data_IF_351782096571
#
_entry.id   IF_351782096571
#
_cell.length_a   1.000
_cell.length_b   1.000
_cell.length_c   1.000
_cell.angle_alpha   90.00
_cell.angle_beta   90.00
_cell.angle_gamma   90.00
#
_symmetry.space_group_name_H-M   'P 1'
#
loop_
_entity.id
_entity.type
_entity.pdbx_description
1 polymer ?
#
# COMPACT_ATOMS: atom_id res chain seq x y z
N UNK A 1 -26.25 -0.96 41.43
CA UNK A 1 -25.27 -1.38 40.59
C UNK A 1 -25.33 -3.12 40.74
N UNK A 2 -25.46 -4.33 40.09
CA UNK A 2 -26.30 -5.44 40.30
C UNK A 2 -25.52 -6.78 39.69
N UNK A 3 -24.44 -6.92 39.87
CA UNK A 3 -24.06 -8.25 39.11
C UNK A 3 -22.46 -8.60 39.64
N UNK A 4 -21.44 -7.71 40.51
CA UNK A 4 -20.55 -7.40 42.06
C UNK A 4 -19.10 -7.87 40.28
N UNK A 5 -19.47 -8.11 39.63
CA UNK A 5 -18.01 -7.74 38.68
C UNK A 5 -17.40 -6.69 38.99
N UNK A 6 -16.07 -6.80 39.04
CA UNK A 6 -14.81 -6.04 38.97
C UNK A 6 -14.42 -6.17 37.90
N UNK A 7 -13.62 -4.99 37.34
CA UNK A 7 -12.30 -5.08 36.07
C UNK A 7 -11.37 -5.43 36.72
N UNK A 8 -10.80 -6.12 36.15
CA UNK A 8 -9.42 -6.88 36.39
C UNK A 8 -8.49 -5.30 35.62
N UNK A 9 -7.43 -5.96 35.43
CA UNK A 9 -6.18 -4.82 34.73
C UNK A 9 -6.77 -5.10 33.13
N UNK A 10 -6.48 -3.56 32.71
CA UNK A 10 -6.37 -3.41 31.41
C UNK A 10 -5.27 -3.31 30.76
N UNK A 11 -5.22 -3.85 29.35
CA UNK A 11 -4.11 -4.08 28.08
C UNK A 11 -4.48 -3.69 26.80
N UNK A 12 -3.64 -2.83 26.39
CA UNK A 12 -4.25 -2.21 25.08
C UNK A 12 -3.57 -2.88 24.03
N UNK A 13 -3.57 -3.98 23.12
CA UNK A 13 -3.49 -4.59 22.27
C UNK A 13 -2.92 -3.68 20.78
N UNK A 14 -3.67 -2.98 20.91
CA UNK A 14 -3.60 -1.92 19.66
C UNK A 14 -4.43 -0.53 19.49
N UNK A 15 -4.11 0.31 18.95
CA UNK A 15 -4.88 1.99 18.39
C UNK A 15 -4.69 2.31 16.90
N UNK A 16 -5.38 2.91 16.47
CA UNK A 16 -5.60 2.98 15.58
C UNK A 16 -6.48 4.26 15.59
N UNK A 17 -5.70 5.67 15.63
CA UNK A 17 -6.16 7.04 15.35
C UNK A 17 -6.78 7.03 13.69
N UNK A 18 -7.98 7.79 13.38
CA UNK A 18 -7.91 8.42 12.07
C UNK A 18 -7.08 9.36 11.35
N UNK A 19 -6.53 8.77 9.81
CA UNK A 19 -5.74 9.60 9.45
C UNK A 19 -6.40 11.03 9.80
N UNK A 20 -5.30 11.79 9.60
CA UNK A 20 -4.89 13.02 9.88
C UNK A 20 -4.37 13.95 8.98
N UNK A 21 -4.54 13.57 7.49
CA UNK A 21 -3.61 14.04 6.44
C UNK A 21 -3.78 15.73 6.33
N UNK A 22 -2.57 16.30 5.53
CA UNK A 22 -2.16 17.48 5.15
C UNK A 22 -2.54 18.06 3.76
N UNK A 23 -3.40 19.00 3.77
CA UNK A 23 -4.14 19.25 2.45
C UNK A 23 -2.88 20.05 1.35
N UNK A 24 -1.78 20.54 2.53
CA UNK A 24 -0.50 21.15 1.74
C UNK A 24 0.15 20.06 0.86
N UNK A 25 0.70 19.35 1.84
CA UNK A 25 1.20 18.25 1.65
C UNK A 25 0.88 17.28 0.39
N UNK A 26 -0.47 16.84 0.29
CA UNK A 26 -0.80 16.71 -0.52
C UNK A 26 -0.96 17.12 -2.06
N UNK A 27 -1.53 18.29 -1.86
CA UNK A 27 -1.66 19.08 -3.21
C UNK A 27 -0.36 19.39 -3.78
N UNK A 28 0.70 19.63 -3.15
CA UNK A 28 1.85 19.71 -3.62
C UNK A 28 2.67 18.15 -4.40
N UNK A 29 2.29 17.05 -3.44
CA UNK A 29 2.87 15.68 -3.89
C UNK A 29 1.85 15.40 -5.22
N UNK A 30 0.27 16.30 -5.13
CA UNK A 30 -0.24 15.79 -6.58
C UNK A 30 0.18 16.24 -7.90
N UNK A 31 0.69 17.93 -7.72
CA UNK A 31 1.58 18.23 -8.53
C UNK A 31 2.39 17.70 -9.67
N UNK A 32 3.39 16.82 -8.56
CA UNK A 32 4.47 16.13 -8.55
C UNK A 32 4.33 14.48 -9.64
N UNK A 33 2.60 13.97 -8.81
CA UNK A 33 2.33 12.98 -9.45
C UNK A 33 1.62 12.89 -11.06
N UNK A 34 1.08 14.47 -11.27
CA UNK A 34 0.92 14.57 -12.32
C UNK A 34 2.09 14.79 -13.45
N UNK A 35 3.03 15.63 -13.20
CA UNK A 35 4.34 15.77 -14.13
C UNK A 35 4.80 14.22 -13.77
N UNK A 36 5.12 13.27 -13.13
CA UNK A 36 5.74 12.08 -13.19
C UNK A 36 4.70 10.54 -14.29
N UNK A 37 3.61 10.72 -13.78
CA UNK A 37 2.80 9.66 -14.56
C UNK A 37 2.60 8.84 -13.86
N UNK A 38 1.90 7.77 -14.69
CA UNK A 38 1.67 6.11 -14.67
C UNK A 38 2.97 5.66 -14.32
N UNK A 39 3.08 4.87 -14.57
CA UNK A 39 4.09 3.41 -15.31
C UNK A 39 4.03 3.18 -16.67
N UNK A 40 4.91 2.87 -17.24
CA UNK A 40 4.55 2.13 -18.58
C UNK A 40 4.63 0.74 -18.59
N UNK A 41 2.85 0.52 -18.73
CA UNK A 41 2.68 -0.79 -18.61
C UNK A 41 3.07 -1.57 -19.77
N UNK A 42 3.51 -2.83 -20.06
CA UNK A 42 4.07 -3.58 -21.16
C UNK A 42 2.50 -4.55 -21.59
N UNK A 43 1.97 -4.90 -22.37
CA UNK A 43 0.99 -6.41 -22.35
C UNK A 43 1.06 -7.16 -21.62
N UNK A 44 2.32 -7.43 -21.27
CA UNK A 44 1.98 -8.56 -20.69
C UNK A 44 2.06 -8.50 -19.24
N UNK A 45 2.12 -7.35 -18.35
CA UNK A 45 1.52 -6.73 -17.51
C UNK A 45 -0.19 -6.51 -17.49
N UNK A 46 -0.75 -6.22 -18.65
CA UNK A 46 -1.87 -5.91 -18.18
C UNK A 46 -2.57 -7.43 -18.94
N UNK A 47 -1.85 -8.21 -19.44
CA UNK A 47 -2.79 -9.86 -19.73
C UNK A 47 -2.16 -10.22 -18.33
N UNK A 48 -0.98 -10.31 -17.66
CA UNK A 48 -1.35 -10.95 -16.34
C UNK A 48 -2.24 -10.32 -15.45
N UNK A 49 -2.33 -8.60 -15.01
CA UNK A 49 -3.13 -8.61 -14.46
C UNK A 49 -4.59 -8.96 -14.29
N UNK A 50 -5.22 -8.84 -15.71
CA UNK A 50 -6.45 -9.19 -16.14
C UNK A 50 -6.60 -10.78 -15.67
N UNK A 51 -6.04 -11.74 -15.97
CA UNK A 51 -5.70 -13.42 -15.84
C UNK A 51 -5.80 -13.10 -14.41
N UNK A 52 -5.05 -12.58 -13.63
CA UNK A 52 -5.32 -12.59 -11.96
C UNK A 52 -6.59 -12.34 -11.34
N UNK A 53 -7.36 -11.02 -11.85
CA UNK A 53 -8.53 -10.73 -11.50
C UNK A 53 -9.37 -11.97 -12.16
N UNK A 54 -9.24 -12.51 -13.24
CA UNK A 54 -10.23 -13.47 -13.44
C UNK A 54 -10.20 -14.87 -12.92
N UNK A 55 -8.56 -14.96 -11.90
CA UNK A 55 -8.97 -16.04 -10.97
C UNK A 55 -9.69 -16.09 -10.07
N UNK A 56 -9.19 -14.28 -9.51
CA UNK A 56 -10.27 -14.60 -8.28
C UNK A 56 -11.81 -14.09 -8.34
N UNK A 57 -12.20 -13.71 -9.68
CA UNK A 57 -14.14 -14.03 -9.72
C UNK A 57 -14.26 -12.32 -9.64
N UNK A 58 -13.45 -11.54 -10.36
CA UNK A 58 -13.27 -9.92 -10.27
C UNK A 58 -12.94 -9.75 -12.10
N UNK A 59 -13.74 -7.92 -12.08
CA UNK A 59 -13.80 -7.72 -13.14
C UNK A 59 -12.81 -7.19 -13.85
N UNK A 60 -12.51 -7.60 -15.00
CA UNK A 60 -10.85 -7.84 -15.57
C UNK A 60 -10.73 -6.44 -15.95
N UNK A 61 -10.44 -5.77 -15.31
CA UNK A 61 -9.89 -4.22 -16.05
C UNK A 61 -8.74 -3.81 -16.09
N UNK A 62 -7.29 -4.85 -15.63
CA UNK A 62 -6.33 -4.43 -15.83
C UNK A 62 -5.60 -3.70 -14.95
N UNK A 63 -4.30 -3.17 -15.35
CA UNK A 63 -3.88 -2.02 -14.97
C UNK A 63 -4.43 -0.41 -14.86
N UNK A 64 -4.27 0.30 -13.88
CA UNK A 64 -4.55 1.71 -13.86
C UNK A 64 -4.28 2.19 -15.88
N UNK A 65 -4.48 2.99 -16.56
CA UNK A 65 -3.53 3.82 -17.48
C UNK A 65 -3.73 5.09 -17.72
N UNK A 66 -5.07 5.69 -16.23
CA UNK A 66 -5.13 7.07 -16.62
C UNK A 66 -5.04 6.95 -14.87
N UNK A 67 -4.10 8.51 -14.82
CA UNK A 67 -4.51 9.23 -13.39
C UNK A 67 -5.28 9.20 -12.42
N UNK A 68 -5.82 9.14 -11.30
CA UNK A 68 -6.77 9.38 -10.62
C UNK A 68 -6.64 11.00 -10.28
N UNK A 69 -7.74 11.71 -10.19
CA UNK A 69 -7.80 12.98 -9.86
C UNK A 69 -7.96 13.27 -8.39
N UNK A 70 -6.74 14.08 -7.61
CA UNK A 70 -7.44 14.48 -6.37
C UNK A 70 -8.60 14.17 -5.98
N UNK A 71 -8.88 14.28 -4.60
CA UNK A 71 -10.42 14.40 -4.28
C UNK A 71 -10.38 15.17 -2.81
N UNK A 72 -11.26 16.20 -2.73
CA UNK A 72 -11.27 16.77 -1.41
C UNK A 72 -11.55 16.04 -0.18
N UNK A 73 -10.93 16.02 0.82
CA UNK A 73 -10.78 15.31 2.25
C UNK A 73 -12.27 15.16 2.60
N UNK A 74 -12.27 13.86 2.81
CA UNK A 74 -13.62 13.12 3.24
C UNK A 74 -14.16 13.84 4.81
N UNK A 75 -15.73 14.15 4.62
CA UNK A 75 -16.50 14.49 6.10
C UNK A 75 -16.17 13.23 7.00
N UNK A 76 -16.58 13.83 7.73
CA UNK A 76 -16.72 12.85 8.99
C UNK A 76 -17.73 11.19 9.08
N UNK A 77 -19.17 12.11 8.40
CA UNK A 77 -19.68 11.33 8.06
C UNK A 77 -19.63 10.43 6.70
N UNK A 78 -18.47 10.85 5.89
CA UNK A 78 -18.45 9.57 4.95
C UNK A 78 -16.43 8.49 4.90
N UNK A 79 -16.27 8.95 6.43
CA UNK A 79 -15.46 8.31 7.03
C UNK A 79 -16.22 6.88 7.42
N UNK A 80 -16.40 6.14 6.94
CA UNK A 80 -16.96 4.39 7.37
C UNK A 80 -15.85 3.38 6.75
N UNK A 81 -15.21 3.61 6.58
CA UNK A 81 -13.85 2.78 6.37
C UNK A 81 -12.84 3.26 6.18
N UNK A 82 -11.39 2.69 6.72
CA UNK A 82 -10.15 3.48 6.43
C UNK A 82 -8.94 2.13 6.65
N UNK A 83 -7.93 2.13 6.30
CA UNK A 83 -6.50 1.44 6.81
C UNK A 83 -6.47 1.66 8.20
N UNK A 84 -6.05 0.58 9.10
CA UNK A 84 -5.38 0.58 10.00
C UNK A 84 -4.27 0.82 10.56
N UNK A 85 -3.17 1.66 10.73
CA UNK A 85 -2.13 2.12 10.32
C UNK A 85 -1.53 2.77 11.44
N UNK A 86 -0.28 2.93 12.19
CA UNK A 86 0.43 4.21 12.70
C UNK A 86 1.17 5.00 12.15
N UNK A 87 0.60 5.56 11.82
CA UNK A 87 0.96 6.95 10.61
C UNK A 87 -0.76 7.32 10.88
N UNK A 88 -1.76 6.75 11.33
CA UNK A 88 -2.81 7.94 12.04
C UNK A 88 -2.14 8.57 13.48
N UNK A 89 -1.73 7.99 14.50
CA UNK A 89 -1.22 8.87 15.61
C UNK A 89 -0.21 9.75 14.78
N UNK A 90 0.56 9.34 14.20
CA UNK A 90 2.10 10.19 13.95
C UNK A 90 1.21 11.93 12.98
N UNK A 91 0.29 11.57 12.26
CA UNK A 91 -0.69 12.17 11.51
C UNK A 91 -1.24 13.38 12.32
N UNK A 92 -1.21 13.28 13.45
CA UNK A 92 -2.19 14.00 14.71
C UNK A 92 -1.10 14.83 14.99
N UNK A 93 0.36 14.55 15.15
CA UNK A 93 1.39 14.76 15.84
C UNK A 93 2.59 16.47 14.76
N UNK A 94 2.16 16.18 13.50
CA UNK A 94 2.80 16.41 12.23
C UNK A 94 2.23 16.46 11.42
N UNK A 95 2.53 17.97 10.17
CA UNK A 95 2.12 17.78 9.12
C UNK A 95 2.67 16.18 8.12
N UNK A 96 1.64 15.65 7.64
CA UNK A 96 1.87 14.40 6.81
C UNK A 96 0.69 14.38 5.72
N UNK A 97 1.38 13.48 4.96
CA UNK A 97 0.31 12.71 3.78
C UNK A 97 0.80 11.65 3.65
N UNK A 98 0.25 10.85 3.17
CA UNK A 98 0.19 9.57 2.30
C UNK A 98 0.24 9.56 1.24
N UNK A 99 0.87 8.73 0.08
CA UNK A 99 0.88 8.37 -1.14
C UNK A 99 0.30 6.68 -1.21
N UNK A 100 -0.56 6.91 -2.31
CA UNK A 100 -0.63 5.55 -3.30
C UNK A 100 -0.26 5.59 -4.65
N UNK A 101 -0.01 4.66 -4.48
CA UNK A 101 1.06 4.25 -6.05
C UNK A 101 0.55 2.94 -6.59
N UNK A 102 0.65 3.02 -8.01
CA UNK A 102 -0.26 1.72 -8.94
C UNK A 102 0.98 0.29 -8.59
N UNK A 103 1.71 -0.26 -7.41
CA UNK A 103 2.70 -1.18 -7.09
C UNK A 103 1.37 -2.84 -6.96
N UNK A 104 0.07 -2.67 -7.27
CA UNK A 104 -0.40 -4.26 -7.15
C UNK A 104 -1.32 -3.81 -8.21
N UNK A 105 -2.33 -5.12 -8.35
CA UNK A 105 -3.64 -4.94 -9.03
C UNK A 105 -4.49 -4.77 -8.63
N UNK A 106 -5.38 -3.43 -9.21
CA UNK A 106 -6.48 -3.48 -9.29
C UNK A 106 -7.57 -4.08 -8.88
N UNK A 107 -8.86 -4.00 -7.99
CA UNK A 107 -9.56 -5.29 -7.47
C UNK A 107 -9.56 -6.21 -7.15
N UNK A 108 -8.60 -6.81 -6.46
CA UNK A 108 -7.82 -7.66 -5.69
C UNK A 108 -8.66 -7.33 -4.50
N UNK A 109 -8.69 -8.78 -3.57
CA UNK A 109 -9.68 -8.48 -2.29
C UNK A 109 -9.03 -8.15 -0.86
N UNK A 110 -7.58 -7.73 -1.51
CA UNK A 110 -6.74 -6.99 0.03
C UNK A 110 -6.83 -8.26 0.90
N UNK A 111 -5.32 -8.16 1.61
CA UNK A 111 -5.01 -9.57 2.47
C UNK A 111 -5.27 -10.33 1.99
N UNK A 112 -5.32 -10.80 0.74
CA UNK A 112 -5.22 -12.40 -0.17
C UNK A 112 -3.93 -12.71 -0.94
N UNK A 113 -4.22 -13.96 -0.66
CA UNK A 113 -2.82 -14.60 -1.91
C UNK A 113 -2.71 -14.25 -3.19
N UNK A 114 -3.57 -13.66 -3.48
CA UNK A 114 -3.26 -12.85 -4.78
C UNK A 114 -2.93 -11.47 -5.13
N UNK A 115 -3.12 -10.69 -4.22
CA UNK A 115 -2.44 -9.50 -3.88
C UNK A 115 -0.80 -9.67 -3.86
N UNK A 116 -0.79 -10.58 -2.95
CA UNK A 116 1.15 -10.71 -3.05
C UNK A 116 1.73 -11.47 -4.63
N UNK A 117 0.69 -11.83 -5.41
CA UNK A 117 0.95 -12.25 -6.74
C UNK A 117 2.17 -11.22 -7.70
N UNK A 118 1.34 -9.31 -7.77
CA UNK A 118 2.06 -8.74 -8.27
C UNK A 118 3.79 -8.28 -7.57
N UNK A 119 3.79 -8.86 -6.08
CA UNK A 119 5.09 -8.37 -5.44
C UNK A 119 5.98 -8.57 -5.99
N UNK A 120 6.55 -10.02 -6.89
CA UNK A 120 7.53 -10.32 -7.70
C UNK A 120 7.17 -10.16 -9.13
N UNK A 121 6.62 -8.88 -9.59
CA UNK A 121 6.47 -8.92 -10.72
C UNK A 121 6.82 -7.65 -11.06
N UNK A 122 7.12 -7.14 -12.41
CA UNK A 122 7.55 -5.85 -13.03
C UNK A 122 6.54 -4.88 -12.39
N UNK A 123 5.11 -5.36 -12.49
CA UNK A 123 4.05 -4.45 -11.80
C UNK A 123 4.31 -3.62 -10.93
N UNK A 124 4.72 -4.35 -9.64
CA UNK A 124 5.16 -3.71 -8.38
C UNK A 124 6.50 -2.84 -8.72
N UNK A 125 7.42 -3.09 -9.05
CA UNK A 125 8.86 -2.66 -9.83
C UNK A 125 8.56 -1.19 -10.40
N UNK A 126 8.09 -1.28 -11.19
CA UNK A 126 7.56 -0.05 -11.73
C UNK A 126 6.37 1.12 -11.24
N UNK A 127 5.70 0.42 -10.41
CA UNK A 127 4.72 0.87 -9.93
C UNK A 127 5.39 2.07 -8.46
N UNK A 128 6.69 1.41 -7.74
CA UNK A 128 6.91 1.43 -6.89
C UNK A 128 7.82 2.44 -7.04
N UNK A 129 8.58 2.29 -7.87
CA UNK A 129 9.70 3.28 -8.89
C UNK A 129 8.80 4.75 -9.31
N UNK A 130 7.88 4.48 -10.00
CA UNK A 130 7.09 5.83 -9.87
C UNK A 130 6.71 6.94 -8.60
N UNK A 131 6.15 5.70 -8.32
CA UNK A 131 5.48 6.42 -6.46
C UNK A 131 6.86 7.36 -5.84
N UNK A 132 8.18 6.22 -5.64
CA UNK A 132 9.26 6.96 -5.24
C UNK A 132 9.80 8.23 -5.55
N UNK A 133 9.70 8.58 -7.41
CA UNK A 133 10.25 9.69 -7.85
C UNK A 133 8.82 10.60 -7.48
N UNK A 134 7.85 10.72 -7.59
CA UNK A 134 7.18 11.44 -7.21
C UNK A 134 6.85 12.00 -5.69
N UNK A 135 7.39 11.16 -4.62
CA UNK A 135 7.52 10.85 -3.46
C UNK A 135 9.14 11.86 -3.22
N UNK A 136 9.67 11.80 -3.97
CA UNK A 136 11.28 12.40 -4.59
C UNK A 136 11.27 13.54 -4.67
N UNK A 137 10.48 13.99 -5.85
CA UNK A 137 10.34 15.23 -5.99
C UNK A 137 9.51 16.32 -4.67
N UNK A 138 8.53 15.48 -4.07
CA UNK A 138 7.86 16.28 -2.92
C UNK A 138 8.94 16.72 -2.30
N UNK A 139 9.51 15.75 -1.91
CA UNK A 139 10.50 16.30 -0.49
C UNK A 139 11.56 17.45 -0.73
N UNK A 140 12.06 17.17 -2.20
CA UNK A 140 12.55 18.13 -3.14
C UNK A 140 12.03 19.24 -3.07
N UNK A 141 10.73 19.41 -3.34
CA UNK A 141 9.69 20.62 -3.06
C UNK A 141 10.18 21.33 -2.13
N UNK A 142 9.57 20.87 -0.94
CA UNK A 142 9.64 21.17 0.72
C UNK A 142 11.11 21.56 1.23
N UNK A 143 12.63 20.98 0.43
CA UNK A 143 13.60 21.28 0.91
C UNK A 143 13.94 22.44 0.37
N UNK A 144 13.20 22.71 -0.89
CA UNK A 144 14.10 24.26 -1.68
C UNK A 144 12.88 25.45 -1.82
N UNK A 145 11.67 25.16 -1.51
CA UNK A 145 10.94 26.12 -1.08
C UNK A 145 10.34 26.09 0.76
N UNK A 146 10.85 27.01 0.86
CA UNK A 146 10.90 27.28 2.70
C UNK A 146 9.45 27.48 3.19
N UNK A 147 8.41 27.95 1.88
CA UNK A 147 7.02 28.75 2.22
C UNK A 147 6.37 27.63 2.62
N UNK A 148 6.62 26.15 2.06
CA UNK A 148 5.82 25.33 2.00
C UNK A 148 6.24 24.26 3.15
N UNK A 149 7.18 24.35 4.03
CA UNK A 149 6.89 23.90 5.14
C UNK A 149 5.92 24.79 6.17
N UNK A 150 6.77 26.30 5.98
CA UNK A 150 5.50 27.28 6.42
C UNK A 150 3.96 27.12 6.39
N UNK A 151 3.98 27.10 5.41
CA UNK A 151 2.42 26.82 4.53
C UNK A 151 1.76 25.53 5.53
N UNK A 152 2.69 24.38 5.23
CA UNK A 152 1.92 22.71 6.25
C UNK A 152 1.75 23.04 7.29
N UNK A 153 2.41 24.18 8.46
CA UNK A 153 2.28 23.75 10.00
C UNK A 153 1.18 25.02 9.75
N UNK A 154 0.99 26.50 9.48
CA UNK A 154 0.06 27.15 9.61
C UNK A 154 -1.06 26.27 9.41
N UNK A 155 -1.68 25.04 8.26
CA UNK A 155 -2.65 24.49 7.60
C UNK A 155 -3.10 23.51 9.09
N UNK A 156 -1.91 23.07 9.57
CA UNK A 156 -1.71 21.76 10.36
C UNK A 156 -2.39 22.50 11.99
N UNK A 157 -1.93 23.70 12.35
CA UNK A 157 -2.30 24.18 13.71
C UNK A 157 -3.51 24.93 13.23
N UNK A 158 -3.64 25.66 12.75
CA UNK A 158 -5.24 26.87 12.88
C UNK A 158 -5.88 26.24 11.87
N UNK A 159 -6.37 25.02 10.93
CA UNK A 159 -6.97 24.70 10.31
C UNK A 159 -7.04 23.12 10.82
N UNK A 160 -6.36 22.05 10.68
CA UNK A 160 -6.34 20.43 11.18
C UNK A 160 -6.87 20.51 12.35
N UNK A 161 -5.70 20.74 13.59
CA UNK A 161 -5.93 20.64 15.19
C UNK A 161 -6.88 21.55 15.40
N UNK A 162 -7.44 22.13 14.77
CA UNK A 162 -8.74 23.55 15.77
C UNK A 162 -9.83 22.76 16.05
N UNK A 163 -10.46 21.69 15.86
CA UNK A 163 -11.33 21.32 16.83
C UNK A 163 -11.18 20.19 17.65
N UNK A 164 -9.90 19.13 16.86
CA UNK A 164 -9.74 18.19 17.80
C UNK A 164 -8.65 17.72 18.33
N UNK A 165 -8.10 17.50 19.92
CA UNK A 165 -6.82 17.70 20.30
C UNK A 165 -6.53 15.55 20.12
N UNK A 166 -5.54 15.56 19.75
CA UNK A 166 -4.83 14.47 19.60
C UNK A 166 -5.02 13.82 21.32
N UNK A 167 -5.09 12.90 21.36
CA UNK A 167 -4.89 12.22 22.77
C UNK A 167 -4.35 10.83 23.04
N UNK A 168 -2.95 10.16 23.02
CA UNK A 168 -2.50 8.78 22.83
C UNK A 168 -3.47 7.73 23.47
N UNK A 169 -4.22 6.61 22.90
CA UNK A 169 -4.25 5.86 23.88
C UNK A 169 -3.46 4.69 24.59
N UNK A 170 -2.32 4.93 23.65
CA UNK A 170 -0.99 4.04 24.22
C UNK A 170 -0.75 5.05 25.49
N UNK A 171 -0.40 4.12 26.80
CA UNK A 171 0.16 4.42 27.72
C UNK A 171 1.74 4.63 28.22
N UNK A 172 2.19 4.93 28.62
CA UNK A 172 3.97 5.35 28.65
C UNK A 172 4.87 3.79 28.82
N UNK A 173 3.81 3.08 29.68
CA UNK A 173 4.24 1.72 30.16
C UNK A 173 3.43 0.35 29.02
N UNK A 174 2.44 0.88 28.53
CA UNK A 174 1.96 -0.18 27.19
C UNK A 174 3.09 -0.52 26.71
N UNK A 175 3.43 -2.23 26.17
CA UNK A 175 4.12 -2.57 25.09
C UNK A 175 3.68 -3.27 24.19
N UNK A 176 4.28 -3.24 23.08
CA UNK A 176 3.65 -4.51 21.49
C UNK A 176 3.69 -5.89 22.47
N UNK A 177 2.24 -6.17 21.61
CA UNK A 177 1.83 -7.30 21.89
C UNK A 177 2.68 -8.33 21.01
N UNK A 178 4.28 -8.49 21.39
CA UNK A 178 4.64 -9.39 19.86
C UNK A 178 4.52 -10.64 20.79
N UNK A 179 3.59 -11.20 21.85
CA UNK A 179 3.77 -12.28 22.03
C UNK A 179 2.68 -13.21 21.50
N UNK A 180 1.32 -11.76 20.81
CA UNK A 180 0.58 -12.79 20.34
C UNK A 180 0.25 -13.20 18.73
N UNK A 181 1.50 -12.92 18.13
CA UNK A 181 2.09 -13.87 17.08
C UNK A 181 3.21 -14.89 17.25
N UNK A 182 4.07 -14.91 18.57
CA UNK A 182 5.36 -15.52 18.37
C UNK A 182 5.03 -16.87 18.05
N UNK A 183 3.83 -17.29 18.48
CA UNK A 183 3.96 -19.16 18.37
C UNK A 183 3.68 -18.95 16.94
N UNK A 184 2.89 -18.79 15.60
CA UNK A 184 2.77 -18.44 14.56
C UNK A 184 4.23 -18.50 13.73
N UNK A 185 4.19 -16.91 14.38
CA UNK A 185 5.98 -16.68 13.50
C UNK A 185 7.02 -17.92 13.37
N UNK A 186 6.69 -18.09 15.05
CA UNK A 186 7.97 -19.65 15.44
C UNK A 186 7.84 -20.88 14.41
N UNK A 187 6.17 -20.91 14.36
CA UNK A 187 6.01 -22.61 13.97
C UNK A 187 6.69 -22.40 12.22
N UNK A 188 6.38 -21.02 11.72
CA UNK A 188 6.46 -20.72 10.34
C UNK A 188 7.68 -20.29 9.44
N UNK A 189 8.58 -19.73 10.86
CA UNK A 189 10.07 -18.85 10.61
C UNK A 189 10.55 -19.77 9.65
N UNK A 190 10.72 -21.12 9.72
CA UNK A 190 11.90 -21.96 9.06
C UNK A 190 11.72 -22.24 7.81
N UNK A 191 10.38 -22.37 7.65
CA UNK A 191 9.64 -22.71 6.35
C UNK A 191 10.18 -21.52 5.24
N UNK A 192 8.98 -20.38 6.02
CA UNK A 192 9.40 -18.81 5.06
C UNK A 192 10.60 -18.65 4.59
N UNK A 193 11.92 -18.74 5.80
CA UNK A 193 13.20 -18.31 5.40
C UNK A 193 13.93 -19.41 3.98
N UNK A 194 13.47 -20.41 3.47
CA UNK A 194 13.65 -21.00 2.58
C UNK A 194 13.07 -20.07 1.14
N UNK A 195 11.74 -19.25 1.13
CA UNK A 195 11.26 -18.40 0.21
C UNK A 195 12.25 -17.05 0.25
N UNK A 196 13.37 -16.25 1.43
CA UNK A 196 13.72 -15.23 1.34
C UNK A 196 13.90 -15.07 0.17
N UNK A 197 14.42 -14.14 -0.60
CA UNK A 197 15.23 -13.88 -1.88
C UNK A 197 16.23 -13.66 -1.60
N UNK A 198 17.68 -14.17 -2.21
CA UNK A 198 19.05 -14.32 -2.55
C UNK A 198 19.20 -13.29 -3.43
N UNK A 199 19.31 -12.30 -3.45
CA UNK A 199 20.18 -11.23 -4.34
C UNK A 199 21.41 -11.50 -4.90
N UNK A 200 22.55 -12.41 -4.10
CA UNK A 200 23.93 -12.67 -4.71
C UNK A 200 23.53 -13.63 -5.31
N UNK A 201 22.62 -14.45 -5.95
CA UNK A 201 22.20 -15.88 -6.65
C UNK A 201 21.45 -15.56 -7.88
N UNK A 202 20.64 -14.88 -7.52
CA UNK A 202 19.55 -14.65 -8.61
C UNK A 202 18.96 -13.01 -9.07
N UNK A 203 18.95 -12.86 -10.54
CA UNK A 203 18.44 -11.44 -10.43
C UNK A 203 16.87 -11.29 -10.20
N UNK A 204 16.47 -11.90 -10.00
CA UNK A 204 14.95 -11.94 -9.72
C UNK A 204 14.66 -12.51 -8.68
N UNK A 205 13.43 -12.27 -7.74
CA UNK A 205 12.42 -13.36 -6.83
C UNK A 205 11.63 -14.48 -7.95
N UNK A 206 11.10 -14.00 -9.08
CA UNK A 206 11.05 -14.60 -10.28
C UNK A 206 11.81 -16.03 -10.80
N UNK A 207 12.98 -15.18 -11.24
CA UNK A 207 14.23 -16.28 -11.39
C UNK A 207 14.59 -17.25 -10.22
N UNK A 208 14.97 -17.01 -8.97
CA UNK A 208 14.59 -17.38 -7.88
C UNK A 208 13.75 -18.94 -7.57
N UNK A 209 12.45 -18.48 -7.99
CA UNK A 209 11.23 -19.48 -8.34
C UNK A 209 11.55 -20.60 -9.21
N UNK A 210 12.14 -20.19 -10.06
CA UNK A 210 12.23 -20.46 -11.92
C UNK A 210 10.71 -20.42 -12.41
N UNK A 211 10.17 -19.30 -11.80
CA UNK A 211 8.50 -18.72 -12.86
C UNK A 211 9.30 -17.86 -13.56
N UNK A 212 8.99 -18.33 -15.36
CA UNK A 212 8.99 -17.13 -16.31
C UNK A 212 7.82 -16.13 -16.14
N UNK A 213 7.59 -14.63 -16.34
CA UNK A 213 6.85 -13.73 -16.71
C UNK A 213 6.29 -13.05 -17.84
N UNK A 214 4.85 -13.22 -18.32
CA UNK A 214 3.94 -14.07 -17.30
C UNK A 214 3.41 -15.49 -17.69
N UNK A 215 3.61 -16.08 -16.60
CA UNK A 215 2.83 -17.30 -16.44
C UNK A 215 1.07 -17.05 -16.34
N UNK A 216 0.38 -18.08 -17.10
CA UNK A 216 -0.65 -18.11 -17.32
C UNK A 216 -1.50 -19.41 -17.01
N UNK A 217 -2.80 -19.19 -16.74
CA UNK A 217 -3.55 -20.85 -16.72
C UNK A 217 -4.27 -20.67 -18.31
N UNK A 218 -3.97 -21.45 -18.93
CA UNK A 218 -4.35 -22.06 -20.34
C UNK A 218 -6.55 -22.83 -19.94
N UNK A 219 -6.45 -22.89 -21.11
CA UNK A 219 -8.16 -23.59 -20.72
C UNK A 219 -8.17 -25.02 -20.78
N UNK A 220 -6.95 -25.77 -20.65
CA UNK A 220 -6.99 -27.06 -20.10
C UNK A 220 -6.19 -27.22 -18.85
N UNK A 221 -6.16 -26.01 -17.92
CA UNK A 221 -5.97 -25.81 -16.74
C UNK A 221 -4.39 -25.95 -16.34
N UNK A 222 -3.44 -25.94 -17.27
CA UNK A 222 -1.86 -25.46 -17.02
C UNK A 222 -1.72 -24.54 -17.17
N UNK A 223 -0.48 -24.46 -16.65
CA UNK A 223 0.16 -23.16 -16.41
C UNK A 223 1.66 -23.01 -17.31
N UNK A 224 1.42 -22.25 -18.32
CA UNK A 224 1.71 -21.97 -19.64
C UNK A 224 2.82 -20.29 -19.48
N UNK A 225 3.70 -20.24 -20.12
CA UNK A 225 4.69 -19.28 -20.48
C UNK A 225 3.78 -18.69 -21.49
N UNK A 226 3.26 -16.93 -21.38
CA UNK A 226 2.93 -16.31 -22.51
C UNK A 226 3.30 -15.11 -22.88
N UNK A 227 4.04 -15.22 -23.97
CA UNK A 227 4.71 -14.21 -24.63
C UNK A 227 3.64 -14.06 -26.12
N UNK A 228 3.60 -13.05 -26.38
CA UNK A 228 2.67 -12.47 -27.31
C UNK A 228 3.13 -13.73 -28.73
N UNK A 229 4.31 -13.98 -28.93
CA UNK A 229 5.32 -14.52 -30.16
C UNK A 229 5.54 -15.83 -29.56
N UNK A 230 4.68 -16.63 -28.52
CA UNK A 230 4.78 -18.52 -28.15
C UNK A 230 3.51 -18.83 -28.21
N UNK A 231 2.42 -17.77 -28.32
CA UNK A 231 1.01 -18.14 -28.25
C UNK A 231 0.85 -18.50 -29.88
N UNK A 232 1.21 -18.09 -30.44
CA UNK A 232 0.75 -18.20 -32.27
C UNK A 232 -0.21 -17.30 -32.71
N UNK A 233 -0.54 -16.60 -33.63
CA UNK A 233 -1.78 -15.30 -33.53
C UNK A 233 -2.73 -16.62 -34.50
N UNK A 234 -3.97 -15.97 -33.71
CA UNK A 234 -5.45 -16.88 -33.68
C UNK A 234 -6.26 -15.60 -34.08
N UNK A 235 -5.86 -14.88 -35.07
CA UNK A 235 -7.09 -13.93 -35.72
C UNK A 235 -8.73 -14.97 -35.35
#
# INVERSE_FOLDING_TARGET
MMTGTVLDDVRIIGTAWPGHFNQVIAEAMYENIQKVGLPQWTEDDQRFARATQREVGGSETGLATELSVLRPALTEAQRTAGFADDIGDISWNVPTATLSFPSNIPGLPGHHWANAMAMATPIAHKGATQGAIAQAMTLLDFIVQPDLVDMAWDYFENIQNREIQYTPFIRPSDQPATEMNAEIMGNFREEMRKYYYDPDRYDSYLDQLGVSYPTLRQADGRCAIGSVSEQGGLN
#
